data_IF_401033108178
#
_entry.id   IF_401033108178
#
_cell.length_a   1.000
_cell.length_b   1.000
_cell.length_c   1.000
_cell.angle_alpha   90.00
_cell.angle_beta   90.00
_cell.angle_gamma   90.00
#
_symmetry.space_group_name_H-M   'P 1'
#
loop_
_entity.id
_entity.type
_entity.pdbx_description
1 polymer ?
#
# COMPACT_ATOMS: atom_id res chain seq x y z
N UNK A 1 -7.56 -1.08 16.20
CA UNK A 1 -7.69 -1.42 14.99
C UNK A 1 -8.32 -0.57 14.16
N UNK A 2 -7.88 0.07 12.87
CA UNK A 2 -8.52 1.00 11.91
C UNK A 2 -8.89 0.48 10.87
N UNK A 3 -10.28 0.77 10.31
CA UNK A 3 -10.76 0.07 9.25
C UNK A 3 -10.90 1.23 8.57
N UNK A 4 -10.42 0.74 6.85
CA UNK A 4 -11.09 1.65 6.04
C UNK A 4 -11.92 0.93 4.75
N UNK A 5 -12.90 1.58 4.74
CA UNK A 5 -13.69 1.08 3.25
C UNK A 5 -14.10 2.27 2.20
N UNK A 6 -13.82 1.49 0.90
CA UNK A 6 -13.96 2.55 -0.16
C UNK A 6 -15.02 1.35 -1.37
N UNK A 7 -14.86 1.90 -2.37
CA UNK A 7 -15.33 1.63 -3.71
C UNK A 7 -14.36 1.82 -4.60
N UNK A 8 -14.23 0.44 -5.57
CA UNK A 8 -13.10 0.26 -6.65
C UNK A 8 -13.94 1.07 -7.70
N UNK A 9 -12.87 1.00 -9.12
CA UNK A 9 -13.02 1.10 -10.11
C UNK A 9 -14.46 0.28 -10.49
N UNK A 10 -14.65 -0.63 -10.17
CA UNK A 10 -16.11 -2.06 -10.99
C UNK A 10 -17.00 -1.64 -9.69
N UNK A 11 -17.09 -0.63 -8.76
CA UNK A 11 -17.76 -0.66 -7.63
C UNK A 11 -17.90 -1.70 -6.88
N UNK A 12 -16.90 -2.47 -6.83
CA UNK A 12 -16.56 -3.29 -5.74
C UNK A 12 -16.63 -2.76 -4.48
N UNK A 13 -17.29 -3.38 -3.12
CA UNK A 13 -16.79 -2.37 -1.99
C UNK A 13 -15.32 -3.32 -1.30
N UNK A 14 -14.26 -2.42 -1.09
CA UNK A 14 -13.02 -3.22 -0.45
C UNK A 14 -12.96 -2.76 0.85
N UNK A 15 -12.65 -3.69 1.63
CA UNK A 15 -12.30 -3.41 3.33
C UNK A 15 -11.25 -3.57 3.32
N UNK A 16 -10.38 -2.44 4.23
CA UNK A 16 -9.23 -2.71 4.33
C UNK A 16 -8.86 -2.27 5.96
N UNK A 17 -8.03 -3.07 6.74
CA UNK A 17 -8.14 -3.54 8.44
C UNK A 17 -6.60 -2.96 8.31
N UNK A 18 -6.37 -2.28 9.22
CA UNK A 18 -4.99 -1.96 9.39
C UNK A 18 -4.72 -2.18 10.83
N UNK A 19 -3.71 -3.01 11.49
CA UNK A 19 -3.19 -2.53 12.75
C UNK A 19 -3.15 -1.44 13.73
N UNK A 20 -2.67 -0.97 14.88
CA UNK A 20 -3.24 0.19 15.57
C UNK A 20 -1.66 1.28 15.11
N UNK A 21 -0.31 0.32 14.46
CA UNK A 21 0.79 1.23 14.06
C UNK A 21 0.56 1.90 12.70
N UNK A 22 -0.19 1.62 12.06
CA UNK A 22 -1.27 1.51 10.78
C UNK A 22 0.49 0.39 9.89
N UNK A 23 1.09 -0.19 10.42
CA UNK A 23 2.33 -1.04 9.95
C UNK A 23 2.18 -1.81 9.46
N UNK A 24 0.48 -2.86 9.31
CA UNK A 24 0.48 -3.79 8.61
C UNK A 24 -0.73 -3.62 8.19
N UNK A 25 -1.57 -4.13 6.98
CA UNK A 25 -2.50 -3.92 6.79
C UNK A 25 -3.32 -5.14 5.63
N UNK A 26 -4.35 -5.95 6.06
CA UNK A 26 -4.74 -6.51 4.59
C UNK A 26 -6.55 -5.88 4.49
N UNK A 27 -6.03 -6.27 2.21
CA UNK A 27 -7.43 -5.67 2.17
C UNK A 27 -8.09 -6.79 1.66
N UNK A 28 -9.64 -6.78 1.87
CA UNK A 28 -10.87 -7.56 2.06
C UNK A 28 -11.60 -7.17 0.82
N UNK A 29 -12.26 -8.55 0.20
CA UNK A 29 -13.71 -8.06 -0.98
C UNK A 29 -14.24 -8.81 0.16
N UNK A 30 -15.53 -8.95 0.12
CA UNK A 30 -16.26 -9.84 1.46
C UNK A 30 -15.41 -10.32 2.00
N UNK A 31 -15.14 -11.36 2.59
CA UNK A 31 -14.45 -12.25 3.43
C UNK A 31 -12.89 -13.30 2.62
N UNK A 32 -12.73 -12.66 1.71
CA UNK A 32 -11.59 -12.96 0.87
C UNK A 32 -10.31 -11.58 1.11
N UNK A 33 -9.09 -12.36 1.93
CA UNK A 33 -8.20 -11.22 1.50
C UNK A 33 -7.30 -11.40 0.33
N UNK A 34 -7.42 -9.99 -0.25
CA UNK A 34 -6.89 -9.49 -2.12
C UNK A 34 -5.76 -8.60 -2.05
N UNK A 35 -5.55 -8.70 -0.74
CA UNK A 35 -4.05 -7.03 -0.84
C UNK A 35 -3.75 -7.27 0.64
N UNK A 36 -2.25 -7.51 0.38
CA UNK A 36 -1.87 -7.29 2.01
C UNK A 36 -0.01 -5.80 1.66
N UNK A 37 -0.28 -5.15 2.80
CA UNK A 37 0.67 -4.18 3.38
C UNK A 37 2.09 -4.53 4.97
N UNK A 38 2.91 -4.83 4.04
CA UNK A 38 3.68 -4.44 5.59
C UNK A 38 4.82 -3.35 5.67
N UNK A 39 4.78 -2.35 6.30
CA UNK A 39 5.94 -1.47 6.53
C UNK A 39 6.91 -2.10 7.65
N UNK A 40 8.66 -1.80 7.84
CA UNK A 40 9.24 -1.84 8.47
C UNK A 40 9.29 -0.30 9.10
N UNK A 41 8.96 0.02 10.38
CA UNK A 41 8.86 0.98 10.93
C UNK A 41 9.66 0.72 12.07
N UNK A 42 10.41 0.11 12.48
CA UNK A 42 11.74 -0.20 13.52
C UNK A 42 12.46 0.99 13.22
N UNK A 43 12.89 1.35 11.80
CA UNK A 43 14.20 2.76 11.63
C UNK A 43 12.84 4.10 11.60
N UNK A 44 14.36 4.91 11.98
CA UNK A 44 13.40 6.46 12.08
C UNK A 44 12.19 6.74 10.55
N UNK A 45 12.56 6.01 9.51
CA UNK A 45 11.72 6.33 8.25
C UNK A 45 11.06 5.07 7.88
N UNK A 46 9.60 5.28 7.53
CA UNK A 46 8.70 3.38 7.11
C UNK A 46 9.52 3.20 6.53
N UNK A 47 9.62 1.83 5.82
CA UNK A 47 9.90 1.29 4.93
C UNK A 47 9.34 0.11 4.39
N UNK A 48 8.77 0.33 3.26
CA UNK A 48 7.96 -0.31 2.27
C UNK A 48 8.60 -1.92 2.69
N UNK A 49 7.92 -3.33 3.23
CA UNK A 49 8.40 -4.46 3.32
C UNK A 49 7.74 -5.20 2.21
N UNK A 50 6.34 -5.06 2.65
CA UNK A 50 5.65 -5.75 2.08
C UNK A 50 4.80 -5.22 0.91
N UNK A 51 4.40 -5.36 -0.33
CA UNK A 51 3.28 -4.81 -0.87
C UNK A 51 2.56 -6.13 -2.07
N UNK A 52 1.07 -6.27 -1.64
CA UNK A 52 0.55 -7.30 -2.22
C UNK A 52 -1.01 -6.44 -2.85
N UNK A 53 -1.34 -7.52 -4.16
CA UNK A 53 -2.58 -7.35 -4.83
C UNK A 53 -2.50 -7.97 -5.72
N UNK A 54 -3.95 -8.96 -4.96
CA UNK A 54 -4.11 -9.72 -6.17
C UNK A 54 -4.66 -9.47 -7.74
N UNK A 55 -4.15 -10.40 -8.48
CA UNK A 55 -3.80 -10.11 -9.59
C UNK A 55 -5.55 -9.77 -10.64
N UNK A 56 -6.60 -10.43 -9.92
CA UNK A 56 -8.26 -10.16 -10.25
C UNK A 56 -8.31 -8.56 -9.93
N UNK A 57 -7.56 -7.95 -9.09
CA UNK A 57 -8.00 -6.62 -8.16
C UNK A 57 -6.96 -5.66 -8.33
N UNK A 58 -5.98 -5.66 -8.93
CA UNK A 58 -4.69 -4.62 -9.68
C UNK A 58 -5.51 -3.88 -10.40
N UNK A 59 -4.54 -2.70 -10.31
CA UNK A 59 -5.40 -1.41 -11.08
C UNK A 59 -6.56 -1.19 -10.52
N UNK A 60 -6.97 -1.39 -9.17
CA UNK A 60 -8.52 -1.19 -8.82
C UNK A 60 -8.27 0.21 -7.74
N UNK A 61 -7.15 0.86 -7.27
CA UNK A 61 -6.93 1.63 -6.28
C UNK A 61 -6.44 1.18 -5.19
N UNK A 62 -6.43 -0.29 -4.88
CA UNK A 62 -5.78 -1.20 -3.49
C UNK A 62 -4.65 -0.57 -3.14
N UNK A 63 -3.66 -0.95 -3.78
CA UNK A 63 -2.31 -0.24 -3.23
C UNK A 63 -2.09 0.79 -3.10
N UNK A 64 -2.64 1.90 -3.99
CA UNK A 64 -2.42 3.28 -3.86
C UNK A 64 -3.08 3.85 -2.36
N UNK A 65 -4.10 3.26 -2.11
CA UNK A 65 -4.84 3.57 -0.57
C UNK A 65 -4.16 2.91 0.93
N UNK A 66 -3.20 1.64 0.25
CA UNK A 66 -2.71 0.88 1.20
C UNK A 66 -1.69 2.12 1.81
N UNK A 67 -0.68 2.18 0.92
CA UNK A 67 0.28 3.67 1.20
C UNK A 67 -0.12 4.78 1.24
N UNK A 68 -1.16 5.11 0.70
CA UNK A 68 -1.60 6.74 1.56
C UNK A 68 -1.73 6.38 2.63
N UNK A 69 -2.93 5.72 3.15
CA UNK A 69 -3.38 5.44 4.65
C UNK A 69 -1.94 5.25 5.25
N UNK A 70 -0.92 4.63 5.22
CA UNK A 70 0.13 4.23 6.14
C UNK A 70 0.90 5.25 5.66
N UNK A 71 1.31 6.12 4.99
CA UNK A 71 2.09 7.53 4.67
C UNK A 71 1.11 8.64 5.79
N UNK A 72 -0.06 8.46 5.59
CA UNK A 72 -1.06 9.95 6.41
C UNK A 72 -0.80 9.22 7.94
N UNK A 73 -0.39 7.97 8.68
CA UNK A 73 -0.45 7.82 9.84
C UNK A 73 0.89 8.20 10.41
N UNK A 74 1.86 7.67 9.71
CA UNK A 74 3.33 7.72 9.88
C UNK A 74 3.35 9.47 9.97
N UNK A 75 2.45 10.17 9.39
CA UNK A 75 2.83 11.67 9.35
C UNK A 75 4.06 12.06 8.25
N UNK A 76 4.17 11.26 7.66
CA UNK A 76 5.81 11.12 6.39
C UNK A 76 5.39 9.65 5.24
N UNK A 77 6.30 10.21 3.99
CA UNK A 77 6.24 9.45 3.22
C UNK A 77 7.35 7.92 3.40
N UNK A 78 6.62 7.04 2.75
CA UNK A 78 7.05 5.39 3.05
C UNK A 78 8.26 5.31 2.24
N UNK A 79 9.02 4.99 2.62
CA UNK A 79 10.43 4.70 1.65
C UNK A 79 10.30 3.04 0.58
N UNK A 80 10.97 3.50 -0.31
CA UNK A 80 10.65 2.12 -1.39
C UNK A 80 12.10 2.25 -1.65
N UNK A 81 12.74 1.25 -0.98
CA UNK A 81 14.55 1.04 -1.17
C UNK A 81 14.79 -0.14 -2.35
N UNK A 82 15.29 0.60 -3.68
CA UNK A 82 14.75 -0.08 -5.26
C UNK A 82 16.44 -1.35 -4.88
N UNK A 83 17.49 -0.77 -3.79
CA UNK A 83 18.21 -1.76 -3.47
C UNK A 83 18.14 -2.99 -2.68
N UNK A 84 17.46 -3.21 -1.78
CA UNK A 84 17.14 -3.69 -0.77
C UNK A 84 16.29 -5.35 -1.19
N UNK A 85 15.52 -5.44 -2.32
CA UNK A 85 15.24 -6.47 -2.77
C UNK A 85 14.51 -6.46 -4.29
N UNK A 86 14.22 -7.34 -4.48
CA UNK A 86 13.34 -7.50 -6.11
C UNK A 86 12.18 -6.96 -5.93
N UNK A 87 12.18 -5.42 -6.57
CA UNK A 87 10.27 -5.35 -6.97
C UNK A 87 10.44 -5.73 -8.08
N UNK A 88 8.62 -5.59 -7.99
CA UNK A 88 8.72 -6.12 -9.57
C UNK A 88 8.77 -5.04 -10.80
N UNK A 89 9.73 -5.66 -11.90
CA UNK A 89 10.24 -4.71 -12.91
C UNK A 89 8.84 -4.97 -13.90
N UNK A 90 7.40 -4.21 -13.66
CA UNK A 90 6.48 -4.05 -14.40
C UNK A 90 6.21 -2.42 -14.53
N UNK A 91 5.59 -2.62 -15.91
CA UNK A 91 5.26 -0.80 -16.10
C UNK A 91 3.91 -0.29 -15.00
N UNK A 92 2.94 -1.21 -14.05
CA UNK A 92 1.57 -1.23 -13.13
C UNK A 92 2.82 -0.62 -12.20
N UNK A 93 3.63 -1.37 -11.26
CA UNK A 93 4.13 -1.05 -10.64
C UNK A 93 5.18 0.48 -10.62
N UNK A 94 5.75 0.83 -11.98
CA UNK A 94 6.76 1.60 -11.96
C UNK A 94 5.53 2.93 -12.14
N UNK A 95 4.22 2.68 -12.21
CA UNK A 95 3.02 3.93 -12.59
C UNK A 95 3.33 4.21 -10.90
N UNK A 96 2.66 3.43 -10.29
CA UNK A 96 2.31 3.14 -9.24
C UNK A 96 3.08 4.01 -8.08
N UNK A 97 4.54 3.82 -8.01
CA UNK A 97 5.40 4.49 -7.44
C UNK A 97 5.73 6.22 -8.26
N UNK A 98 5.62 6.53 -9.36
CA UNK A 98 5.48 7.54 -9.64
C UNK A 98 4.56 8.57 -9.39
N UNK A 99 3.13 7.84 -9.38
CA UNK A 99 2.20 8.15 -8.96
C UNK A 99 1.73 8.65 -7.03
N UNK A 100 2.54 7.78 -6.33
CA UNK A 100 2.32 7.87 -5.04
C UNK A 100 4.04 8.94 -4.79
N UNK A 101 4.92 9.22 -5.52
CA UNK A 101 6.47 9.91 -5.37
C UNK A 101 5.40 11.28 -5.57
N UNK A 102 4.68 11.50 -6.49
CA UNK A 102 4.08 12.95 -7.07
C UNK A 102 3.13 13.55 -5.71
N UNK A 103 2.56 12.62 -5.35
CA UNK A 103 1.48 12.72 -4.30
C UNK A 103 2.73 13.25 -2.87
N UNK A 104 3.95 12.71 -2.69
CA UNK A 104 4.16 13.05 -1.38
C UNK A 104 4.29 11.88 -0.70
N UNK A 105 3.49 10.38 -0.85
CA UNK A 105 3.31 9.37 -0.14
C UNK A 105 4.24 8.26 -0.23
N UNK A 106 4.91 8.21 -1.43
CA UNK A 106 6.45 7.67 -1.40
C UNK A 106 7.88 8.34 -1.63
N UNK A 107 8.61 8.05 -1.41
CA UNK A 107 10.14 8.20 -2.08
C UNK A 107 10.64 6.72 -2.47
N UNK A 108 11.04 7.14 -3.75
CA UNK A 108 12.00 5.78 -3.69
C UNK A 108 13.21 6.24 -3.70
N UNK A 109 14.18 5.19 -2.93
CA UNK A 109 15.66 5.81 -3.27
C UNK A 109 16.44 4.46 -3.62
#
# INVERSE_FOLDING_TARGET
MHVFVFRDRCQRVIRIVFDDAHATAVAYRDDAAIGELCIDDRTPRPMLARLYVEPAYRRSGIAHTLLACASRAFGQPIRIDAGARAWPDSAAWATLCRCLAHEGLVVVG
#
